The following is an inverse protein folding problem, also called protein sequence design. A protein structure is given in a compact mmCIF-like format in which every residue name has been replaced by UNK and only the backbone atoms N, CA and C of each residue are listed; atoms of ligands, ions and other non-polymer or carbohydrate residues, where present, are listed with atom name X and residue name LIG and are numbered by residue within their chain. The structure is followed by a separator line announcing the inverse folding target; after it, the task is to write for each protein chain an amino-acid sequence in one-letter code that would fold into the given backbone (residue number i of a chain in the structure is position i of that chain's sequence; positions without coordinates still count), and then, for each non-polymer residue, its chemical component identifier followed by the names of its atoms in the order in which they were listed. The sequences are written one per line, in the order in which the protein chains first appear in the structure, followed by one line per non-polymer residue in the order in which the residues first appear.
data_IF_256246657699
#
_entry.id   IF_256246657699
#
_cell.length_a   1.000
_cell.length_b   1.000
_cell.length_c   1.000
_cell.angle_alpha   90.00
_cell.angle_beta   90.00
_cell.angle_gamma   90.00
#
_symmetry.space_group_name_H-M   'P 1'
#
loop_
_entity.id
_entity.type
_entity.pdbx_description
1 polymer ?
#
# COMPACT_ATOMS: atom_id res chain seq x y z
N UNK A 1 14.84 0.63 -14.48
CA UNK A 1 13.83 0.52 -12.92
C UNK A 1 13.53 -1.20 -12.98
N UNK A 2 12.71 -1.82 -14.57
CA UNK A 2 12.81 -2.87 -14.23
C UNK A 2 13.85 -4.09 -14.17
N UNK A 3 15.18 -3.74 -14.31
CA UNK A 3 15.99 -4.54 -13.20
C UNK A 3 16.49 -4.74 -11.97
N UNK A 4 15.36 -3.69 -11.54
CA UNK A 4 15.56 -3.43 -9.91
C UNK A 4 14.24 -4.36 -9.61
N UNK A 5 13.07 -3.68 -10.20
CA UNK A 5 11.81 -5.00 -9.95
C UNK A 5 12.54 -6.25 -9.61
N UNK A 6 12.92 -6.90 -10.88
CA UNK A 6 13.80 -7.89 -11.28
C UNK A 6 13.97 -8.97 -9.98
N UNK A 7 14.94 -7.60 -9.45
CA UNK A 7 15.90 -8.72 -8.37
C UNK A 7 14.82 -8.68 -6.79
N UNK A 8 13.87 -8.02 -6.59
CA UNK A 8 13.06 -7.77 -5.54
C UNK A 8 11.48 -8.48 -6.05
N UNK A 9 11.21 -8.99 -7.06
CA UNK A 9 10.08 -9.55 -7.69
C UNK A 9 9.55 -10.79 -6.24
N UNK A 10 9.66 -11.35 -5.90
CA UNK A 10 9.73 -12.42 -4.71
C UNK A 10 9.32 -11.70 -3.50
N UNK A 11 10.08 -10.81 -3.25
CA UNK A 11 9.60 -9.82 -1.69
C UNK A 11 8.59 -8.59 -2.12
N UNK A 12 8.52 -8.30 -3.09
CA UNK A 12 7.25 -7.55 -4.13
C UNK A 12 6.06 -8.12 -3.80
N UNK A 13 6.12 -9.33 -4.32
CA UNK A 13 5.09 -10.34 -3.92
C UNK A 13 4.40 -10.76 -2.54
N UNK A 14 5.29 -10.79 -1.59
CA UNK A 14 4.84 -11.01 0.03
C UNK A 14 4.38 -9.41 0.71
N UNK A 15 4.73 -8.16 0.08
CA UNK A 15 4.83 -6.86 0.23
C UNK A 15 3.24 -6.79 -0.20
N UNK A 16 2.92 -7.28 -1.55
CA UNK A 16 1.82 -7.04 -2.07
C UNK A 16 0.55 -8.05 -1.34
N UNK A 17 1.03 -9.20 -0.95
CA UNK A 17 0.17 -10.21 -0.67
C UNK A 17 0.10 -10.12 1.16
N UNK A 18 0.85 -9.09 1.68
CA UNK A 18 0.69 -8.82 3.18
C UNK A 18 -0.29 -7.64 3.35
N UNK A 19 0.05 -6.65 2.12
CA UNK A 19 -0.92 -5.35 2.32
C UNK A 19 -2.31 -5.75 1.89
N UNK A 20 -2.30 -6.93 1.50
CA UNK A 20 -4.16 -7.82 0.95
C UNK A 20 -4.49 -8.29 2.44
N UNK A 21 -3.52 -9.32 3.10
CA UNK A 21 -3.77 -9.71 4.15
C UNK A 21 -4.91 -8.75 5.02
N UNK A 22 -3.92 -7.35 5.29
CA UNK A 22 -4.05 -5.88 5.91
C UNK A 22 -4.89 -5.44 5.38
N UNK A 23 -5.96 -5.75 4.96
CA UNK A 23 -6.97 -4.69 4.23
C UNK A 23 -8.54 -5.44 4.13
N UNK A 24 -7.77 -7.09 4.50
CA UNK A 24 -8.58 -7.90 4.52
C UNK A 24 -9.79 -7.39 6.00
N UNK A 25 -11.37 -7.37 5.67
CA UNK A 25 -11.99 -6.87 6.33
C UNK A 25 -13.42 -7.52 7.15
N UNK A 26 -14.01 -7.73 7.84
CA UNK A 26 -15.30 -8.13 7.66
C UNK A 26 -15.91 -6.92 7.38
N UNK A 27 -15.86 -5.54 6.70
CA UNK A 27 -16.81 -4.95 5.55
C UNK A 27 -15.98 -4.96 4.25
N UNK A 28 -17.57 -5.41 3.55
CA UNK A 28 -16.73 -5.46 2.15
C UNK A 28 -16.14 -4.50 0.83
N UNK A 29 -16.85 -3.47 1.83
CA UNK A 29 -16.41 -1.94 1.01
C UNK A 29 -14.77 -2.07 1.11
N UNK A 30 -14.11 -2.04 2.22
CA UNK A 30 -12.83 -2.27 2.81
C UNK A 30 -11.92 -2.93 1.53
N UNK A 31 -12.06 -4.16 1.78
CA UNK A 31 -11.75 -5.11 0.56
C UNK A 31 -11.71 -4.79 -0.57
N UNK A 32 -13.03 -4.55 -1.31
CA UNK A 32 -13.32 -3.87 -3.29
C UNK A 32 -12.08 -2.67 -3.01
N UNK A 33 -12.06 -1.74 -2.19
CA UNK A 33 -11.53 -0.37 -2.58
C UNK A 33 -9.96 -0.62 -2.03
N UNK A 34 -9.34 -1.78 -1.57
CA UNK A 34 -7.84 -1.98 -1.89
C UNK A 34 -7.94 -2.88 -2.59
N UNK A 35 -8.27 -3.30 -3.19
CA UNK A 35 -8.05 -4.20 -4.23
C UNK A 35 -7.91 -3.34 -5.68
N UNK A 36 -8.97 -2.21 -5.66
CA UNK A 36 -9.62 -1.60 -6.72
C UNK A 36 -7.92 -0.64 -6.75
N UNK A 37 -7.51 -0.73 -5.69
CA UNK A 37 -6.29 0.59 -5.79
C UNK A 37 -5.09 -0.03 -5.99
N UNK A 38 -4.93 -1.49 -5.62
CA UNK A 38 -4.05 -1.86 -5.82
C UNK A 38 -3.31 -2.94 -7.57
N UNK A 39 -5.24 -2.86 -7.76
CA UNK A 39 -5.16 -3.38 -9.53
C UNK A 39 -5.29 -2.07 -10.13
N UNK A 40 -5.25 -0.88 -9.90
CA UNK A 40 -4.71 0.40 -10.36
C UNK A 40 -3.30 0.49 -10.78
N UNK A 41 -2.82 -0.47 -10.40
CA UNK A 41 -1.38 -0.50 -10.94
C UNK A 41 -0.44 0.35 -9.90
N UNK A 42 0.89 0.77 -10.50
CA UNK A 42 1.84 1.42 -9.31
C UNK A 42 3.24 1.09 -9.45
N UNK A 43 4.41 2.12 -9.62
CA UNK A 43 5.69 1.44 -9.57
C UNK A 43 6.32 0.93 -8.45
N UNK A 44 5.41 0.46 -7.29
CA UNK A 44 5.69 0.11 -6.08
C UNK A 44 7.43 1.29 -5.57
N UNK A 45 7.56 2.06 -6.47
CA UNK A 45 9.11 2.51 -5.94
C UNK A 45 8.94 2.79 -4.40
N UNK A 46 8.37 2.60 -3.52
CA UNK A 46 8.24 2.94 -1.82
C UNK A 46 8.78 1.69 -1.15
N UNK A 47 8.12 1.04 -1.69
CA UNK A 47 8.26 -0.73 -1.56
C UNK A 47 9.37 -1.08 -1.86
N UNK A 48 9.78 -0.62 -3.05
CA UNK A 48 10.84 -1.11 -3.57
C UNK A 48 12.52 -0.45 -2.94
N UNK A 49 12.27 1.23 -2.71
CA UNK A 49 13.42 1.66 -1.69
C UNK A 49 13.85 0.74 -0.34
N UNK A 50 12.71 0.63 0.15
CA UNK A 50 12.42 0.16 1.60
C UNK A 50 13.07 -1.12 1.61
N UNK A 51 12.94 -2.39 0.31
CA UNK A 51 14.04 -3.66 0.36
C UNK A 51 15.10 -3.31 0.16
N UNK A 52 15.32 -2.18 -1.36
CA UNK A 52 16.23 -1.80 -1.41
C UNK A 52 17.22 -1.44 -0.69
N UNK A 53 17.31 -0.60 0.80
CA UNK A 53 17.60 -0.56 1.67
C UNK A 53 18.35 -1.49 2.82
N UNK A 54 17.14 -2.58 2.88
CA UNK A 54 17.26 -3.29 3.75
C UNK A 54 18.27 -4.41 3.22
N UNK A 55 18.70 -4.82 2.36
CA UNK A 55 19.03 -5.26 1.32
C UNK A 55 20.30 -5.03 1.83
N UNK A 56 20.92 -3.10 1.17
CA UNK A 56 21.96 -2.28 1.43
C UNK A 56 22.83 -2.41 2.84
N UNK A 57 21.76 -2.76 3.88
CA UNK A 57 22.40 -3.01 5.21
C UNK A 57 22.85 -4.58 5.67
N UNK A 58 22.85 -5.37 4.43
CA UNK A 58 22.81 -6.80 4.79
C UNK A 58 21.69 -7.78 5.65
N UNK A 59 20.18 -6.59 5.69
CA UNK A 59 19.43 -7.71 6.47
C UNK A 59 19.45 -8.59 5.75
N UNK A 60 19.14 -10.35 6.39
CA UNK A 60 19.10 -11.29 6.40
C UNK A 60 17.98 -11.72 7.06
N UNK A 61 17.18 -11.42 7.62
CA UNK A 61 16.18 -11.45 8.54
C UNK A 61 14.50 -11.61 7.83
N UNK A 62 13.70 -12.43 8.36
CA UNK A 62 12.68 -13.57 7.91
C UNK A 62 11.63 -12.20 6.83
N UNK A 63 11.37 -11.52 7.61
CA UNK A 63 10.17 -10.71 6.68
C UNK A 63 10.21 -9.15 7.68
N UNK A 64 10.86 -8.56 8.37
CA UNK A 64 10.50 -7.16 8.89
C UNK A 64 11.17 -6.51 7.65
N UNK A 65 11.57 -6.12 6.61
CA UNK A 65 12.12 -6.12 5.12
C UNK A 65 10.84 -5.53 4.47
N UNK A 66 10.09 -6.53 4.47
CA UNK A 66 8.53 -6.41 3.83
C UNK A 66 7.61 -6.04 4.73
N UNK A 67 7.31 -6.48 6.22
CA UNK A 67 6.65 -5.32 7.07
C UNK A 67 6.95 -3.78 6.86
N UNK A 68 8.07 -3.55 7.15
CA UNK A 68 8.12 -2.25 6.62
C UNK A 68 7.75 -1.77 4.94
N UNK A 69 8.37 -2.44 4.30
CA UNK A 69 7.92 -2.13 2.71
C UNK A 69 6.60 -2.19 2.70
N UNK A 70 5.29 -2.99 3.03
CA UNK A 70 4.38 -2.96 3.11
C UNK A 70 3.74 -1.67 3.97
N UNK A 71 4.14 -1.37 5.01
CA UNK A 71 3.78 -0.19 5.96
C UNK A 71 4.09 1.20 5.52
N UNK A 72 4.60 0.77 4.31
CA UNK A 72 5.20 2.26 3.49
C UNK A 72 4.24 2.56 2.29
N UNK A 73 4.05 1.60 1.72
CA UNK A 73 3.11 1.78 0.81
C UNK A 73 1.68 1.78 1.49
N UNK A 74 0.86 1.48 2.53
CA UNK A 74 -0.31 1.61 3.32
C UNK A 74 -0.35 2.95 3.56
N UNK A 75 0.63 3.82 3.98
CA UNK A 75 0.51 5.52 4.56
C UNK A 75 0.66 6.03 3.19
N UNK A 76 1.15 5.43 1.73
CA UNK A 76 1.09 6.09 0.11
C UNK A 76 -0.14 6.15 -0.05
N UNK A 77 -0.97 4.81 0.18
CA UNK A 77 -2.08 4.59 -0.27
C UNK A 77 -2.94 5.22 0.23
N UNK A 78 -3.06 5.13 1.72
CA UNK A 78 -3.37 6.71 2.46
C UNK A 78 -3.79 7.80 1.85
N UNK A 79 -2.75 8.23 1.67
CA UNK A 79 -2.64 9.91 1.40
C UNK A 79 -3.55 9.84 -0.10
N UNK A 80 -2.94 9.11 -1.07
CA UNK A 80 -3.63 8.91 -2.21
C UNK A 80 -5.34 9.32 -2.29
N UNK A 81 -5.91 8.77 -1.78
CA UNK A 81 -7.37 7.72 -0.85
C UNK A 81 -7.85 9.41 -1.04
N UNK A 82 -7.27 10.37 0.01
CA UNK A 82 -7.27 11.89 1.05
C UNK A 82 -7.36 12.70 -0.09
N UNK A 83 -5.86 12.43 -0.49
CA UNK A 83 -5.65 13.59 -1.92
C UNK A 83 -6.79 13.67 -3.14
N UNK A 84 -7.10 12.79 -3.42
CA UNK A 84 -7.99 12.64 -4.30
C UNK A 84 -9.44 13.61 -3.88
N UNK A 85 -9.59 13.45 -2.71
CA UNK A 85 -10.94 13.76 -1.83
C UNK A 85 -10.63 15.38 -2.06
N UNK A 86 -9.21 16.22 -1.70
CA UNK A 86 -9.34 16.78 -1.17
C UNK A 86 -9.07 18.16 -2.90
N UNK A 87 -8.01 17.34 -3.55
CA UNK A 87 -8.23 17.82 -4.92
C UNK A 87 -9.45 17.49 -5.87
N UNK A 88 -10.19 16.94 -5.52
CA UNK A 88 -11.39 16.85 -6.33
C UNK A 88 -10.78 16.11 -8.00
N UNK A 89 -10.27 15.03 -7.38
CA UNK A 89 -9.84 13.81 -8.73
C UNK A 89 -10.94 13.56 -9.25
N UNK A 90 -10.89 13.16 -10.30
CA UNK A 90 -11.98 12.37 -11.07
C UNK A 90 -11.19 10.99 -11.56
N UNK A 91 -9.94 11.75 -12.31
CA UNK A 91 -9.14 10.71 -12.57
C UNK A 91 -7.95 10.45 -11.74
N UNK A 92 -7.27 8.82 -11.88
CA UNK A 92 -5.82 8.75 -11.74
C UNK A 92 -5.51 7.57 -12.49
N UNK A 93 -4.00 7.79 -13.38
CA UNK A 93 -3.73 6.67 -13.98
C UNK A 93 -4.55 6.26 -14.97
N UNK A 94 -5.18 6.84 -15.76
CA UNK A 94 -6.24 6.68 -16.68
C UNK A 94 -7.79 5.99 -16.04
N UNK A 95 -7.43 6.11 -14.96
CA UNK A 95 -9.14 5.26 -14.17
C UNK A 95 -9.97 5.91 -12.98
N UNK A 96 -10.80 5.78 -12.77
CA UNK A 96 -11.82 6.77 -12.25
C UNK A 96 -11.20 6.58 -10.65
N UNK A 97 -11.05 7.51 -9.62
CA UNK A 97 -10.48 7.87 -8.30
C UNK A 97 -11.63 7.02 -7.49
N UNK A 98 -10.54 6.64 -6.26
CA UNK A 98 -11.85 5.83 -5.37
C UNK A 98 -13.29 6.68 -4.63
N UNK A 99 -12.71 7.91 -4.44
CA UNK A 99 -14.07 8.81 -4.51
C UNK A 99 -14.68 9.24 -5.40
N UNK A 100 -14.41 9.10 -7.42
CA UNK A 100 -15.34 9.26 -8.32
C UNK A 100 -16.33 7.67 -8.20
N UNK A 101 -15.56 6.90 -7.66
CA UNK A 101 -16.20 5.24 -7.89
C UNK A 101 -17.70 5.01 -6.48
N UNK A 102 -17.37 5.52 -5.24
CA UNK A 102 -17.81 5.24 -4.17
C UNK A 102 -17.75 6.34 -3.19
N UNK A 103 -17.58 7.75 -3.23
CA UNK A 103 -17.38 8.87 -2.92
C UNK A 103 -16.82 8.91 -1.97
N UNK A 104 -17.12 10.30 -1.34
CA UNK A 104 -15.42 11.24 -0.49
C UNK A 104 -15.49 10.26 0.48
N UNK A 105 -16.82 10.13 1.21
CA UNK A 105 -16.79 9.29 2.82
C UNK A 105 -16.34 8.06 3.00
N UNK A 106 -16.22 7.35 1.80
CA UNK A 106 -15.74 5.88 1.84
C UNK A 106 -14.14 6.09 1.31
N UNK A 107 -14.03 6.98 0.82
CA UNK A 107 -12.69 7.19 0.64
C UNK A 107 -11.72 7.60 1.71
N UNK A 108 -12.21 8.46 2.37
CA UNK A 108 -11.72 8.81 3.62
C UNK A 108 -11.34 7.91 4.32
N UNK A 109 -12.69 7.07 4.99
CA UNK A 109 -12.21 6.34 5.72
C UNK A 109 -11.88 4.62 5.61
N UNK A 110 -11.91 4.40 4.35
CA UNK A 110 -10.64 3.29 3.95
C UNK A 110 -9.20 4.13 4.04
N UNK A 111 -9.34 5.18 3.62
CA UNK A 111 -7.42 6.10 4.04
C UNK A 111 -7.50 6.07 5.04
N UNK A 112 -8.28 6.06 6.38
CA UNK A 112 -7.77 6.13 7.71
C UNK A 112 -7.83 4.74 8.24
N UNK A 113 -8.48 3.58 7.84
CA UNK A 113 -8.34 2.15 7.71
C UNK A 113 -6.66 1.84 7.26
N UNK A 114 -6.14 2.23 5.88
CA UNK A 114 -4.84 2.27 5.86
C UNK A 114 -3.87 2.94 6.90
N UNK A 115 -4.40 3.73 7.55
CA UNK A 115 -3.25 4.43 8.21
C UNK A 115 -3.16 3.45 9.83
N UNK A 116 -4.13 3.25 9.95
CA UNK A 116 -4.62 2.07 10.99
C UNK A 116 -3.67 0.94 10.81
N UNK A 117 -3.71 0.38 9.79
CA UNK A 117 -2.93 -1.14 9.52
C UNK A 117 -1.65 -1.12 9.21
N UNK A 118 -1.07 0.55 8.39
CA UNK A 118 0.17 1.12 8.74
C UNK A 118 1.01 0.97 10.02
N UNK A 119 0.12 1.70 10.85
CA UNK A 119 0.44 1.71 12.29
C UNK A 119 0.91 0.55 12.88
N UNK A 120 -0.42 -0.81 13.23
CA UNK A 120 -0.69 -1.89 13.23
C UNK A 120 0.83 -2.59 12.87
N UNK A 121 1.18 -2.48 11.86
CA UNK A 121 2.79 -2.83 10.77
C UNK A 121 4.01 -2.57 11.43
N UNK A 122 3.96 -0.89 11.69
CA UNK A 122 5.01 -0.54 12.56
C UNK A 122 5.29 -0.77 13.75
N UNK A 123 4.10 -1.36 14.61
CA UNK A 123 4.13 -1.71 15.95
C UNK A 123 4.73 -3.08 15.52
N UNK A 124 4.74 -3.93 15.06
CA UNK A 124 5.23 -5.09 15.02
C UNK A 124 6.86 -5.75 14.73
N UNK A 125 7.21 -4.18 13.89
CA UNK A 125 8.78 -3.47 13.76
C UNK A 125 9.97 -3.55 15.14
N UNK A 126 9.11 -2.97 15.76
CA UNK A 126 9.81 -2.40 17.08
C UNK A 126 9.64 -3.64 18.49
N UNK A 127 8.66 -4.18 18.25
CA UNK A 127 8.91 -5.69 19.72
C UNK A 127 9.37 -6.83 18.64
#
# INVERSE_FOLDING_TARGET
MEKITSIFSERLLKVNGLILKKMDSSIPLISEIAEYILASGGKRLRPLLALSSARLLNYNGPDKDVCLAAAVELIHTATLLHDDVVDKSNKRRNKKTANEVWGNEPSILVGDFCLAEHLNLWLTLTL
#
